data_IF_105473798277
#
_entry.id   IF_105473798277
#
_cell.length_a   1.000
_cell.length_b   1.000
_cell.length_c   1.000
_cell.angle_alpha   90.00
_cell.angle_beta   90.00
_cell.angle_gamma   90.00
#
_symmetry.space_group_name_H-M   'P 1'
#
loop_
_entity.id
_entity.type
_entity.pdbx_description
1 polymer ?
#
# COMPACT_ATOMS: atom_id res chain seq x y z
N UNK A 1 -1.82 -49.31 6.42
CA UNK A 1 -2.83 -48.43 7.00
C UNK A 1 -3.00 -47.04 6.30
N UNK A 2 -3.68 -47.01 5.53
CA UNK A 2 -3.79 -45.29 5.20
C UNK A 2 -4.43 -44.62 6.16
N UNK A 3 -4.42 -43.20 6.57
CA UNK A 3 -5.43 -42.15 7.76
C UNK A 3 -6.82 -42.46 6.80
N UNK A 4 -7.66 -42.55 7.61
CA UNK A 4 -9.37 -42.46 7.20
C UNK A 4 -9.81 -41.25 6.65
N UNK A 5 -9.92 -41.14 5.52
CA UNK A 5 -10.31 -39.44 5.39
C UNK A 5 -11.78 -39.04 5.90
N UNK A 6 -12.06 -38.33 6.69
CA UNK A 6 -13.19 -38.09 7.49
C UNK A 6 -13.53 -36.79 6.68
N UNK A 7 -14.48 -36.81 5.95
CA UNK A 7 -15.39 -35.96 4.96
C UNK A 7 -16.14 -35.15 5.46
N UNK A 8 -16.13 -34.76 7.22
CA UNK A 8 -16.88 -34.30 7.41
C UNK A 8 -16.07 -33.17 8.49
N UNK A 9 -16.43 -32.03 8.90
CA UNK A 9 -15.81 -30.64 9.58
C UNK A 9 -15.85 -31.01 10.86
N UNK A 10 -17.43 -31.88 11.03
CA UNK A 10 -18.23 -31.72 12.44
C UNK A 10 -16.95 -32.85 13.65
N UNK A 11 -16.02 -33.35 13.67
CA UNK A 11 -15.35 -34.00 14.45
C UNK A 11 -13.94 -33.53 14.76
N UNK A 12 -13.60 -32.04 13.60
CA UNK A 12 -12.77 -31.18 13.74
C UNK A 12 -11.13 -32.32 12.97
N UNK A 13 -11.78 -33.41 12.36
CA UNK A 13 -10.72 -34.28 11.06
C UNK A 13 -11.67 -33.72 10.26
N UNK A 14 -10.58 -33.38 9.32
CA UNK A 14 -10.90 -33.28 8.01
C UNK A 14 -9.90 -32.95 6.95
N UNK A 15 -10.02 -33.39 5.94
CA UNK A 15 -9.14 -33.56 4.52
C UNK A 15 -8.57 -32.25 3.75
N UNK A 16 -8.95 -31.16 4.74
CA UNK A 16 -8.51 -29.89 3.80
C UNK A 16 -7.45 -29.42 3.99
N UNK A 17 -6.26 -29.74 3.34
CA UNK A 17 -5.32 -30.50 2.83
C UNK A 17 -4.13 -29.12 3.23
N UNK A 18 -3.59 -28.91 3.58
CA UNK A 18 -2.01 -27.44 3.89
C UNK A 18 -1.41 -28.20 4.63
N UNK A 19 0.01 -28.27 3.92
CA UNK A 19 1.24 -28.79 4.69
C UNK A 19 1.49 -28.05 5.47
N UNK A 20 1.22 -26.54 6.31
CA UNK A 20 1.78 -25.89 6.75
C UNK A 20 0.48 -25.14 7.97
N UNK A 21 -0.76 -26.07 7.73
CA UNK A 21 -2.13 -25.66 8.42
C UNK A 21 -2.45 -24.24 8.50
N UNK A 22 -2.51 -23.99 6.86
CA UNK A 22 -3.85 -23.17 5.97
C UNK A 22 -5.00 -23.19 6.08
N UNK A 23 -5.47 -24.67 5.80
CA UNK A 23 -7.08 -24.99 5.58
C UNK A 23 -7.97 -24.83 6.82
N UNK A 24 -9.13 -24.71 6.46
CA UNK A 24 -10.17 -24.60 6.88
C UNK A 24 -11.39 -24.94 6.33
N UNK A 25 -12.03 -25.66 7.33
CA UNK A 25 -13.64 -26.66 6.92
C UNK A 25 -14.44 -25.63 7.38
N UNK A 26 -15.65 -25.17 6.68
CA UNK A 26 -16.91 -25.00 7.18
C UNK A 26 -18.15 -25.84 6.41
N UNK A 27 -18.77 -25.69 7.18
CA UNK A 27 -20.31 -26.74 7.12
C UNK A 27 -20.90 -25.72 6.03
N UNK A 28 -21.76 -26.19 4.90
CA UNK A 28 -22.37 -25.69 4.29
C UNK A 28 -24.11 -25.38 4.95
N UNK A 29 -24.15 -24.37 5.04
CA UNK A 29 -25.46 -23.80 6.08
C UNK A 29 -27.07 -24.07 5.23
N UNK A 30 -26.99 -24.58 3.87
CA UNK A 30 -28.46 -25.09 3.30
C UNK A 30 -28.36 -26.63 2.55
N UNK A 31 -27.47 -27.21 3.33
CA UNK A 31 -27.28 -28.81 2.85
C UNK A 31 -26.64 -29.43 3.50
N UNK A 32 -26.13 -30.81 3.18
CA UNK A 32 -25.68 -31.68 3.47
C UNK A 32 -24.40 -31.87 2.97
N UNK A 33 -22.91 -31.45 3.39
CA UNK A 33 -21.96 -30.80 3.17
C UNK A 33 -21.26 -29.93 3.29
N UNK A 34 -20.00 -30.00 3.08
CA UNK A 34 -18.27 -29.09 3.79
C UNK A 34 -17.73 -28.71 2.57
N UNK A 35 -17.50 -27.26 3.19
CA UNK A 35 -16.35 -26.60 2.24
C UNK A 35 -15.30 -26.41 2.30
N UNK A 36 -14.33 -27.06 1.95
CA UNK A 36 -13.04 -26.38 2.43
C UNK A 36 -12.45 -24.75 1.95
N UNK A 37 -11.80 -24.33 2.58
CA UNK A 37 -11.33 -22.60 2.34
C UNK A 37 -10.00 -22.58 2.74
N UNK A 38 -9.23 -21.60 2.64
CA UNK A 38 -8.06 -21.32 3.59
C UNK A 38 -8.33 -19.95 4.45
N UNK A 39 -7.36 -20.02 5.35
CA UNK A 39 -6.96 -19.10 6.42
C UNK A 39 -7.30 -17.80 5.71
N UNK A 40 -7.18 -16.39 6.50
CA UNK A 40 -6.91 -15.44 5.76
C UNK A 40 -5.48 -14.76 5.49
N UNK A 41 -4.69 -14.70 4.90
CA UNK A 41 -3.65 -14.48 4.37
C UNK A 41 -2.97 -16.01 3.38
N UNK A 42 -3.80 -16.62 3.14
CA UNK A 42 -3.36 -18.13 2.40
C UNK A 42 -4.54 -17.75 1.29
N UNK A 43 -4.22 -18.69 0.17
CA UNK A 43 -4.76 -18.66 -1.04
C UNK A 43 -5.05 -19.73 -1.57
N UNK A 44 -6.06 -20.31 -2.24
CA UNK A 44 -6.22 -21.79 -2.36
C UNK A 44 -4.94 -21.90 -3.86
N UNK A 45 -4.62 -22.77 -4.36
CA UNK A 45 -3.66 -22.91 -5.50
C UNK A 45 -3.83 -24.79 -5.91
N UNK A 46 -4.35 -24.57 -6.94
CA UNK A 46 -4.39 -26.30 -7.33
C UNK A 46 -5.90 -26.67 -6.98
N UNK A 47 -6.86 -26.45 -6.86
CA UNK A 47 -8.72 -26.09 -6.34
C UNK A 47 -8.19 -26.76 -4.69
N UNK A 48 -7.29 -27.12 -3.64
CA UNK A 48 -7.45 -27.85 -2.57
C UNK A 48 -6.26 -27.42 -1.96
N UNK A 49 -4.88 -27.01 -2.50
CA UNK A 49 -4.04 -26.51 -1.73
C UNK A 49 -3.85 -25.33 -1.06
N UNK A 50 -3.83 -24.95 0.36
CA UNK A 50 -3.92 -23.82 0.92
C UNK A 50 -1.77 -23.49 0.95
N UNK A 51 -1.46 -22.07 0.01
CA UNK A 51 -0.08 -21.63 0.28
C UNK A 51 -0.50 -20.33 0.78
N UNK A 52 0.56 -19.99 1.65
CA UNK A 52 1.00 -18.47 2.47
C UNK A 52 1.08 -17.49 1.15
N UNK A 53 0.38 -16.37 1.22
CA UNK A 53 0.61 -15.22 0.10
C UNK A 53 2.08 -14.89 0.00
N UNK A 54 2.76 -15.12 1.38
CA UNK A 54 4.14 -14.68 1.47
C UNK A 54 5.13 -15.69 0.48
N UNK A 55 5.09 -17.41 0.22
CA UNK A 55 5.39 -18.09 -0.14
C UNK A 55 4.97 -18.02 -1.81
N UNK A 56 3.97 -16.94 -2.64
CA UNK A 56 3.75 -16.13 -3.58
C UNK A 56 4.62 -15.49 -4.08
N UNK A 57 5.52 -14.25 -3.32
CA UNK A 57 5.90 -13.39 -3.26
C UNK A 57 4.90 -12.23 -3.34
N UNK A 58 3.98 -11.76 -2.18
CA UNK A 58 3.11 -11.01 -1.95
C UNK A 58 3.60 -10.02 -1.83
N UNK A 59 4.98 -9.79 -1.52
CA UNK A 59 5.75 -8.65 -1.41
C UNK A 59 6.66 -8.29 -2.25
N UNK A 60 6.75 -7.30 -2.76
CA UNK A 60 7.62 -6.81 -4.41
C UNK A 60 8.59 -5.55 -3.91
N UNK A 61 9.83 -5.75 -4.58
CA UNK A 61 10.36 -4.51 -5.23
C UNK A 61 11.09 -5.15 -3.34
N UNK A 62 12.10 -6.19 -3.06
CA UNK A 62 12.81 -6.95 -2.29
C UNK A 62 12.14 -6.82 -0.58
N UNK A 63 10.46 -6.29 -0.42
CA UNK A 63 10.02 -5.98 0.67
C UNK A 63 10.02 -7.46 0.83
N UNK A 64 10.21 -7.20 2.81
CA UNK A 64 10.30 -8.87 3.43
C UNK A 64 9.02 -9.04 3.69
N UNK A 65 8.51 -10.30 3.96
CA UNK A 65 7.13 -10.53 4.59
C UNK A 65 6.78 -10.83 5.42
N UNK A 66 6.46 -10.61 6.37
CA UNK A 66 5.51 -11.40 7.48
C UNK A 66 4.77 -12.04 7.81
N UNK A 67 5.03 -13.19 8.25
CA UNK A 67 3.76 -14.63 8.12
C UNK A 67 3.52 -14.30 9.60
N UNK A 68 3.77 -13.90 10.80
CA UNK A 68 2.92 -13.98 11.84
C UNK A 68 1.83 -13.39 12.29
N UNK A 69 1.34 -12.62 11.37
CA UNK A 69 0.08 -12.07 11.48
C UNK A 69 -1.15 -12.56 11.15
N UNK A 70 -2.06 -12.88 12.12
CA UNK A 70 -2.98 -13.97 11.93
C UNK A 70 -4.28 -13.52 10.57
N UNK A 71 -4.10 -12.40 10.33
CA UNK A 71 -5.02 -11.82 9.55
C UNK A 71 -4.74 -11.75 7.86
N UNK A 72 -3.28 -10.86 7.82
CA UNK A 72 -3.19 -11.17 6.31
C UNK A 72 -1.59 -10.50 6.65
N UNK A 73 -0.95 -11.25 5.45
CA UNK A 73 0.45 -10.52 5.76
C UNK A 73 1.00 -9.35 5.58
N UNK A 74 1.82 -9.00 6.10
CA UNK A 74 2.40 -7.35 6.16
C UNK A 74 4.19 -7.12 5.40
N UNK A 75 4.07 -6.62 4.14
CA UNK A 75 5.10 -5.97 3.82
C UNK A 75 6.14 -5.33 4.52
N UNK A 76 7.39 -5.76 4.96
CA UNK A 76 8.33 -4.29 5.19
C UNK A 76 9.00 -4.12 4.33
N UNK A 77 8.68 -2.61 3.62
CA UNK A 77 9.50 -2.33 2.22
C UNK A 77 10.63 -1.54 2.57
N UNK A 78 11.28 -1.90 1.24
CA UNK A 78 12.80 -0.98 1.39
C UNK A 78 12.50 0.24 1.67
N UNK A 79 13.52 1.25 1.66
CA UNK A 79 13.96 2.83 2.25
C UNK A 79 12.96 3.35 0.82
N UNK A 80 13.30 2.61 -0.71
CA UNK A 80 12.72 3.28 -2.02
C UNK A 80 11.40 3.19 -2.35
N UNK A 81 10.98 2.48 -1.45
CA UNK A 81 9.51 1.68 -1.61
C UNK A 81 8.35 1.89 -0.61
N UNK A 82 7.47 1.49 -1.16
CA UNK A 82 6.07 2.13 -0.24
C UNK A 82 4.82 1.40 -0.65
N UNK A 83 3.55 1.20 0.06
CA UNK A 83 2.05 1.07 -0.08
C UNK A 83 2.40 -0.57 0.35
N UNK A 84 0.81 -1.40 0.75
CA UNK A 84 0.96 -2.65 1.11
C UNK A 84 1.92 -3.53 0.85
N UNK A 85 1.97 -3.46 -0.51
CA UNK A 85 3.02 -4.67 -1.37
C UNK A 85 4.17 -3.75 -1.90
N UNK A 86 4.35 -2.98 -1.30
CA UNK A 86 6.12 -1.93 -1.75
C UNK A 86 5.89 -1.89 -3.31
N UNK A 87 4.36 -1.78 -3.81
CA UNK A 87 4.77 -1.46 -5.67
C UNK A 87 4.74 0.01 -5.98
N UNK A 88 4.78 1.05 -4.68
CA UNK A 88 4.99 1.87 -5.25
C UNK A 88 6.87 2.78 -4.66
N UNK A 89 7.17 3.02 -6.14
CA UNK A 89 8.51 4.35 -5.63
C UNK A 89 8.33 5.34 -4.58
N UNK A 90 8.99 5.37 -3.13
CA UNK A 90 8.56 6.44 -2.64
C UNK A 90 9.55 7.72 -3.20
N UNK A 91 7.97 8.55 -3.34
CA UNK A 91 8.25 10.00 -3.87
C UNK A 91 9.06 11.06 -2.75
N UNK A 92 9.85 10.59 -1.86
CA UNK A 92 10.10 11.21 -0.60
C UNK A 92 11.77 12.36 -1.30
N UNK A 93 11.41 11.85 -2.66
CA UNK A 93 13.08 12.62 -3.74
C UNK A 93 12.32 13.79 -4.29
N UNK A 94 10.94 13.48 -4.19
CA UNK A 94 10.60 14.67 -5.83
C UNK A 94 9.20 15.65 -5.25
N UNK A 95 9.33 15.74 -3.46
CA UNK A 95 9.25 17.45 -3.14
C UNK A 95 10.58 17.63 -3.07
N UNK A 96 11.08 18.11 -4.13
CA UNK A 96 12.18 19.35 -4.59
C UNK A 96 11.08 20.62 -4.10
N UNK A 97 10.80 21.14 -2.92
CA UNK A 97 10.52 22.19 -1.90
C UNK A 97 10.36 23.21 -3.38
N UNK A 98 9.29 22.66 -3.91
CA UNK A 98 8.40 23.85 -5.00
C UNK A 98 7.27 24.84 -4.63
N UNK A 99 7.40 25.36 -3.86
CA UNK A 99 6.56 26.52 -3.39
C UNK A 99 6.32 27.43 -1.81
N UNK A 100 7.33 28.06 -1.60
CA UNK A 100 7.87 29.31 -0.98
C UNK A 100 9.06 30.19 -1.73
N UNK A 101 8.78 30.28 -2.49
CA UNK A 101 10.18 31.53 -2.97
C UNK A 101 9.64 32.45 -4.16
N UNK A 102 8.29 32.01 -4.71
CA UNK A 102 7.27 32.75 -5.60
C UNK A 102 7.22 33.95 -4.83
N UNK A 103 6.24 33.94 -3.50
CA UNK A 103 5.45 34.62 -3.09
C UNK A 103 6.51 36.12 -2.43
N UNK A 104 8.01 35.80 -2.41
CA UNK A 104 9.02 36.69 -2.15
C UNK A 104 9.39 38.05 -3.58
N UNK A 105 9.12 36.71 -4.28
CA UNK A 105 9.44 37.92 -5.95
C UNK A 105 8.79 38.53 -6.60
N UNK A 106 7.11 38.34 -6.33
CA UNK A 106 6.28 39.06 -6.91
C UNK A 106 6.01 40.55 -6.06
N UNK A 107 6.38 40.26 -4.28
CA UNK A 107 5.97 41.89 -3.43
C UNK A 107 6.96 42.49 -4.14
N UNK A 108 8.35 42.13 -4.16
CA UNK A 108 9.59 42.89 -4.48
C UNK A 108 9.75 43.78 -6.00
N UNK A 109 9.41 42.90 -6.88
CA UNK A 109 9.03 43.15 -8.18
C UNK A 109 8.01 44.86 -8.14
N UNK A 110 6.34 44.34 -7.48
CA UNK A 110 5.89 45.66 -7.60
C UNK A 110 6.38 46.97 -6.64
N UNK A 111 7.07 46.58 -5.55
CA UNK A 111 7.15 47.38 -4.43
C UNK A 111 7.94 48.54 -5.51
N UNK A 112 9.08 48.02 -5.92
CA UNK A 112 9.67 48.45 -7.34
C UNK A 112 9.47 49.13 -8.45
N UNK A 113 8.09 48.54 -9.00
CA UNK A 113 7.68 49.03 -9.87
C UNK A 113 6.60 50.57 -9.84
N UNK A 114 6.24 50.46 -8.35
CA UNK A 114 5.83 51.30 -7.87
C UNK A 114 6.33 52.73 -7.20
N UNK A 115 7.37 52.18 -6.69
CA UNK A 115 8.37 53.24 -6.49
C UNK A 115 8.82 53.96 -8.15
N UNK A 116 9.32 53.38 -9.10
CA UNK A 116 9.98 53.55 -10.27
C UNK A 116 8.47 54.76 -11.13
N UNK A 117 7.55 54.12 -10.95
CA UNK A 117 6.51 55.48 -11.22
C UNK A 117 6.14 56.15 -10.39
N UNK A 118 6.59 56.49 -9.18
CA UNK A 118 6.31 57.70 -8.20
C UNK A 118 7.05 58.27 -8.75
N UNK A 119 8.55 57.88 -9.00
CA UNK A 119 9.73 59.20 -9.17
C UNK A 119 9.47 59.53 -10.53
N UNK A 120 9.61 58.96 -11.77
CA UNK A 120 9.23 59.45 -13.07
C UNK A 120 8.05 60.32 -12.66
N UNK A 121 6.93 60.39 -12.23
CA UNK A 121 5.82 61.70 -11.91
C UNK A 121 6.26 62.68 -11.38
N UNK A 122 6.93 62.54 -9.79
CA UNK A 122 7.55 63.74 -9.60
C UNK A 122 8.62 64.43 -10.32
N UNK A 123 9.69 63.77 -10.75
CA UNK A 123 10.45 64.23 -11.66
C UNK A 123 9.78 64.93 -12.85
N UNK A 124 9.00 64.00 -13.62
CA UNK A 124 8.27 64.62 -14.61
C UNK A 124 7.48 66.35 -13.94
N UNK A 125 6.76 66.35 -13.05
CA UNK A 125 5.69 67.39 -12.67
C UNK A 125 7.00 68.08 -11.78
N UNK A 126 8.16 68.31 -11.87
CA UNK A 126 9.58 68.89 -11.33
C UNK A 126 10.02 69.74 -12.35
N UNK A 127 10.12 69.12 -13.63
CA UNK A 127 10.46 69.62 -15.06
C UNK A 127 9.74 70.46 -15.42
N UNK A 128 8.19 70.27 -15.06
CA UNK A 128 7.07 71.04 -15.81
C UNK A 128 6.99 72.69 -15.26
N UNK A 129 7.55 72.25 -13.58
CA UNK A 129 7.36 73.85 -12.63
C UNK A 129 8.61 74.55 -12.86
#
# INVERSE_FOLDING_TARGET
MFPVATDSCANGHNNCTSAEGGGTCSLVKDGPGFKCGCRKGWVVIRNIECKHKCDLGFCLNGGTCNKDIPENPICICTKEYEGDRCTHVRSEQLSDSSNTSYIIGGAGGCVLLVVLTVIGVYCWRRRCD
#
